data_IF_543691479680
#
_entry.id   IF_543691479680
#
_cell.length_a   1.000
_cell.length_b   1.000
_cell.length_c   1.000
_cell.angle_alpha   90.00
_cell.angle_beta   90.00
_cell.angle_gamma   90.00
#
_symmetry.space_group_name_H-M   'P 1'
#
loop_
_entity.id
_entity.type
_entity.pdbx_description
1 polymer ?
#
# COMPACT_ATOMS: atom_id res chain seq x y z
N UNK A 1 13.67 -16.89 -6.28
CA UNK A 1 12.18 -16.66 -6.65
C UNK A 1 11.71 -15.46 -7.46
N UNK A 2 10.87 -15.59 -8.63
CA UNK A 2 10.66 -14.77 -9.24
C UNK A 2 10.28 -13.60 -8.15
N UNK A 3 10.00 -12.15 -8.41
CA UNK A 3 9.78 -11.43 -7.70
C UNK A 3 8.18 -11.00 -7.87
N UNK A 4 7.18 -12.02 -8.06
CA UNK A 4 5.93 -12.22 -7.89
C UNK A 4 5.05 -12.86 -7.02
N UNK A 5 5.79 -12.73 -5.91
CA UNK A 5 5.03 -13.83 -4.49
C UNK A 5 6.16 -12.56 -3.43
N UNK A 6 5.39 -12.52 -2.28
CA UNK A 6 5.43 -11.48 -1.34
C UNK A 6 4.89 -12.50 0.33
N UNK A 7 5.81 -12.10 1.57
CA UNK A 7 5.70 -13.21 2.54
C UNK A 7 6.52 -14.02 2.95
N UNK A 8 6.35 -14.85 4.16
CA UNK A 8 7.16 -15.81 4.30
C UNK A 8 5.73 -17.27 4.82
N UNK A 9 4.90 -16.94 5.58
CA UNK A 9 4.05 -18.00 5.73
C UNK A 9 2.75 -17.36 5.41
N UNK A 10 2.60 -15.95 5.76
CA UNK A 10 1.18 -15.30 4.90
C UNK A 10 2.09 -15.07 3.49
N UNK A 11 2.00 -16.02 2.15
CA UNK A 11 1.92 -15.77 1.15
C UNK A 11 1.35 -15.05 0.36
N UNK A 12 1.56 -13.96 -0.78
CA UNK A 12 0.81 -13.87 -1.20
C UNK A 12 1.14 -13.43 -2.94
N UNK A 13 0.55 -14.23 -3.88
CA UNK A 13 1.28 -14.33 -5.38
C UNK A 13 -0.16 -13.74 -6.32
N UNK A 14 0.51 -12.74 -6.96
CA UNK A 14 0.02 -11.99 -7.66
C UNK A 14 0.43 -11.95 -9.51
N UNK A 15 -0.62 -12.15 -10.28
CA UNK A 15 -0.28 -12.02 -11.69
C UNK A 15 -1.44 -11.55 -12.38
N UNK A 16 -1.32 -11.76 -14.12
CA UNK A 16 -2.19 -10.48 -15.23
C UNK A 16 -2.13 -9.33 -15.02
N UNK A 17 -1.99 -8.46 -16.09
CA UNK A 17 -1.74 -7.58 -16.50
C UNK A 17 -2.99 -6.16 -16.52
N UNK A 18 -2.29 -4.94 -16.46
CA UNK A 18 -3.78 -3.51 -16.83
C UNK A 18 -4.48 -4.00 -17.72
N UNK A 19 -3.97 -4.19 -18.75
CA UNK A 19 -4.80 -4.92 -19.99
C UNK A 19 -5.02 -6.21 -20.83
N UNK A 20 -4.67 -7.15 -19.94
CA UNK A 20 -5.12 -8.44 -19.50
C UNK A 20 -6.72 -8.38 -19.56
N UNK A 21 -7.25 -10.04 -19.57
CA UNK A 21 -8.45 -10.10 -19.14
C UNK A 21 -8.52 -9.90 -17.48
N UNK A 22 -7.90 -10.37 -16.62
CA UNK A 22 -7.90 -9.83 -15.71
C UNK A 22 -6.62 -9.99 -14.68
N UNK A 23 -7.08 -9.59 -13.34
CA UNK A 23 -5.37 -9.87 -12.16
C UNK A 23 -6.19 -10.91 -11.66
N UNK A 24 -5.29 -11.50 -10.83
CA UNK A 24 -5.89 -13.10 -9.88
C UNK A 24 -4.48 -12.32 -8.90
N UNK A 25 -4.49 -13.16 -7.79
CA UNK A 25 -4.36 -13.94 -6.72
C UNK A 25 -4.30 -14.85 -6.56
N UNK A 26 -3.52 -15.52 -5.73
CA UNK A 26 -3.04 -16.53 -4.13
C UNK A 26 -2.71 -16.20 -3.41
N UNK A 27 -3.59 -16.60 -2.04
CA UNK A 27 -3.22 -16.30 -0.65
C UNK A 27 -3.06 -17.45 0.09
N UNK A 28 -1.49 -18.07 0.28
CA UNK A 28 -1.79 -18.98 0.94
C UNK A 28 -1.36 -18.90 2.45
N UNK A 29 -1.33 -19.35 3.58
CA UNK A 29 -1.16 -19.58 4.64
C UNK A 29 -2.13 -19.02 5.82
N UNK A 30 -3.53 -18.65 5.13
CA UNK A 30 -4.53 -18.10 5.63
C UNK A 30 -4.87 -18.99 6.57
N UNK A 31 -5.20 -18.99 7.92
CA UNK A 31 -5.75 -20.08 8.74
C UNK A 31 -7.14 -20.58 9.07
N UNK A 32 -7.40 -21.59 9.01
CA UNK A 32 -8.74 -22.31 8.79
C UNK A 32 -9.68 -21.40 9.69
N UNK A 33 -11.20 -21.36 9.36
CA UNK A 33 -12.09 -20.76 10.59
C UNK A 33 -12.64 -19.71 10.27
N UNK A 34 -11.59 -18.68 9.56
CA UNK A 34 -11.68 -17.34 9.25
C UNK A 34 -13.15 -17.21 8.08
N UNK A 35 -14.30 -16.80 9.08
CA UNK A 35 -15.58 -16.20 8.30
C UNK A 35 -14.77 -15.28 7.28
N UNK A 36 -15.49 -15.44 6.08
CA UNK A 36 -15.06 -14.94 4.56
C UNK A 36 -15.76 -15.14 3.32
N UNK A 37 -16.13 -13.63 3.13
CA UNK A 37 -17.06 -13.43 1.83
C UNK A 37 -16.23 -12.77 0.91
N UNK A 38 -16.86 -12.72 -0.74
CA UNK A 38 -16.65 -11.57 -1.19
C UNK A 38 -16.77 -9.99 -0.64
N UNK A 39 -17.49 -9.44 0.04
CA UNK A 39 -17.80 -8.64 0.68
C UNK A 39 -16.99 -7.95 1.37
N UNK A 40 -16.59 -9.01 2.68
CA UNK A 40 -15.41 -8.15 3.46
C UNK A 40 -14.02 -7.71 2.62
N UNK A 41 -13.75 -8.52 1.37
CA UNK A 41 -12.50 -7.71 0.79
C UNK A 41 -13.48 -6.64 -0.75
N UNK A 42 -14.20 -6.79 -0.97
CA UNK A 42 -14.89 -5.61 -1.69
C UNK A 42 -14.68 -3.86 -1.34
N UNK A 43 -15.12 -4.31 0.09
CA UNK A 43 -15.11 -3.11 0.78
C UNK A 43 -13.57 -2.70 0.69
N UNK A 44 -12.78 -2.99 0.82
CA UNK A 44 -11.30 -2.38 0.49
C UNK A 44 -10.99 -2.09 -0.70
N UNK A 45 -11.33 -2.84 -1.39
CA UNK A 45 -11.64 -3.01 -2.96
C UNK A 45 -12.48 -1.81 -3.84
N UNK A 46 -13.60 -1.53 -3.03
CA UNK A 46 -14.32 -0.13 -3.36
C UNK A 46 -13.66 1.10 -2.73
N UNK A 47 -12.85 1.12 -1.84
CA UNK A 47 -11.97 2.48 -1.57
C UNK A 47 -10.78 2.91 -2.40
N UNK A 48 -10.30 1.52 -3.22
CA UNK A 48 -9.37 1.31 -3.99
C UNK A 48 -9.67 2.25 -5.75
N UNK A 49 -10.39 1.47 -5.87
CA UNK A 49 -11.26 1.61 -7.08
C UNK A 49 -10.70 2.90 -7.85
N UNK A 50 -10.82 2.73 -9.49
CA UNK A 50 -10.59 3.76 -10.17
C UNK A 50 -12.14 4.71 -10.35
N UNK A 51 -12.10 5.87 -10.42
CA UNK A 51 -13.69 6.43 -10.91
C UNK A 51 -13.84 6.73 -9.57
N UNK A 52 -13.80 6.41 -8.36
CA UNK A 52 -14.19 6.72 -6.86
C UNK A 52 -14.91 8.30 -6.85
N UNK A 53 -13.85 9.15 -7.63
CA UNK A 53 -14.11 10.56 -7.25
C UNK A 53 -13.68 11.02 -8.75
N UNK A 54 -14.32 12.28 -9.31
CA UNK A 54 -13.41 13.29 -9.85
C UNK A 54 -11.85 13.88 -10.04
N UNK A 55 -11.39 13.53 -8.47
CA UNK A 55 -9.79 13.97 -8.61
C UNK A 55 -8.88 12.65 -8.72
N UNK A 56 -9.33 11.73 -9.40
CA UNK A 56 -8.72 10.31 -9.61
C UNK A 56 -8.95 10.24 -11.10
N UNK A 57 -8.49 9.04 -11.39
CA UNK A 57 -8.48 8.66 -13.14
C UNK A 57 -10.14 8.68 -13.22
N UNK A 58 -10.37 8.45 -14.45
CA UNK A 58 -12.26 8.67 -15.51
C UNK A 58 -12.17 7.34 -15.69
N UNK A 59 -11.36 5.94 -15.67
CA UNK A 59 -11.69 4.73 -15.88
C UNK A 59 -12.27 3.92 -15.02
N UNK A 60 -13.32 3.23 -15.77
CA UNK A 60 -14.40 3.00 -14.61
C UNK A 60 -14.12 1.53 -14.68
N UNK A 61 -14.07 0.62 -13.06
CA UNK A 61 -13.99 -1.03 -12.75
C UNK A 61 -14.95 -0.81 -12.01
N UNK A 62 -15.26 -1.92 -11.88
CA UNK A 62 -16.11 -2.43 -10.83
C UNK A 62 -14.98 -3.08 -9.85
N UNK A 63 -13.69 -3.44 -10.26
CA UNK A 63 -12.92 -3.90 -9.09
C UNK A 63 -13.32 -5.29 -8.69
N UNK A 64 -14.95 -5.98 -9.00
CA UNK A 64 -15.09 -7.03 -8.77
C UNK A 64 -14.64 -8.08 -8.08
N UNK A 65 -14.48 -8.59 -7.04
CA UNK A 65 -13.50 -9.65 -6.87
C UNK A 65 -14.59 -11.02 -6.66
N UNK A 66 -13.88 -12.25 -7.18
CA UNK A 66 -14.29 -13.66 -7.40
C UNK A 66 -13.25 -14.47 -6.21
N UNK A 67 -13.95 -14.97 -5.39
CA UNK A 67 -12.84 -16.34 -4.78
C UNK A 67 -13.18 -17.84 -5.49
N UNK A 68 -12.43 -18.26 -6.04
CA UNK A 68 -12.35 -19.73 -6.68
C UNK A 68 -12.12 -20.44 -5.73
N UNK A 69 -11.35 -20.65 -5.04
CA UNK A 69 -11.11 -21.69 -3.65
C UNK A 69 -10.64 -21.24 -2.46
N UNK A 70 -10.73 -21.87 -1.51
CA UNK A 70 -10.04 -21.68 -0.22
C UNK A 70 -10.91 -21.57 0.83
N UNK A 71 -11.94 -21.28 0.68
CA UNK A 71 -12.94 -20.83 1.68
C UNK A 71 -14.92 -21.88 1.19
N UNK A 72 -14.95 -23.06 2.42
CA UNK A 72 -16.38 -23.45 2.14
C UNK A 72 -17.46 -23.17 3.37
N UNK A 73 -18.42 -23.18 2.93
CA UNK A 73 -19.64 -22.57 3.62
C UNK A 73 -19.21 -21.36 4.63
N UNK A 74 -18.52 -19.93 3.86
CA UNK A 74 -18.29 -19.45 4.25
C UNK A 74 -17.03 -19.14 5.45
N UNK A 75 -15.99 -19.92 5.41
CA UNK A 75 -15.24 -20.04 6.05
C UNK A 75 -14.13 -20.86 5.30
N UNK A 76 -12.60 -20.12 5.89
CA UNK A 76 -11.51 -20.80 5.34
C UNK A 76 -11.22 -21.84 5.26
N UNK A 77 -10.69 -22.52 4.46
CA UNK A 77 -9.95 -23.72 4.86
C UNK A 77 -8.81 -24.39 5.31
N UNK A 78 -7.78 -23.29 5.26
CA UNK A 78 -6.72 -23.27 5.18
C UNK A 78 -5.62 -23.98 4.41
N UNK A 79 -6.56 -24.22 3.08
CA UNK A 79 -5.59 -24.16 1.93
C UNK A 79 -5.90 -22.67 0.88
N UNK A 80 -5.06 -22.92 0.06
CA UNK A 80 -4.68 -21.50 -0.85
C UNK A 80 -6.25 -20.95 -1.43
N UNK A 81 -5.70 -19.67 -0.85
CA UNK A 81 -7.22 -18.81 -1.44
C UNK A 81 -7.03 -18.24 -3.09
N UNK A 82 -7.41 -18.99 -4.02
CA UNK A 82 -7.49 -18.58 -5.18
C UNK A 82 -8.83 -17.45 -5.08
N UNK A 83 -8.13 -16.05 -5.96
CA UNK A 83 -9.09 -14.88 -6.90
C UNK A 83 -9.11 -14.31 -7.61
N UNK A 84 -9.81 -13.86 -8.72
CA UNK A 84 -9.68 -13.46 -9.67
C UNK A 84 -10.64 -11.57 -9.67
N UNK A 85 -10.25 -10.97 -10.21
CA UNK A 85 -10.47 -9.36 -10.54
C UNK A 85 -10.63 -9.44 -11.63
N UNK A 86 -11.99 -9.24 -12.79
CA UNK A 86 -11.73 -8.99 -14.30
C UNK A 86 -11.63 -7.41 -14.47
N UNK A 87 -11.07 -6.91 -15.81
CA UNK A 87 -10.51 -5.88 -16.03
C UNK A 87 -11.93 -6.16 -17.31
N UNK A 88 -12.39 -4.55 -16.73
CA UNK A 88 -13.98 -4.38 -17.95
C UNK A 88 -13.59 -3.08 -18.77
N UNK A 89 -12.74 -2.03 -18.06
CA UNK A 89 -12.85 -0.60 -18.60
C UNK A 89 -11.48 -0.58 -19.61
N UNK A 90 -10.61 -1.59 -20.36
CA UNK A 90 -9.23 -1.44 -21.11
C UNK A 90 -9.41 -1.04 -22.36
N UNK A 91 -8.66 0.02 -22.70
CA UNK A 91 -8.75 0.75 -23.74
C UNK A 91 -7.10 0.59 -24.30
N UNK A 92 -6.87 -0.39 -24.89
CA UNK A 92 -5.73 -0.64 -25.35
C UNK A 92 -5.52 0.37 -26.90
N UNK A 93 -6.26 0.66 -27.58
CA UNK A 93 -6.20 2.00 -28.60
C UNK A 93 -5.02 3.07 -28.35
N UNK A 94 -5.43 3.67 -27.07
CA UNK A 94 -4.83 4.68 -26.30
C UNK A 94 -3.50 4.74 -25.83
N UNK A 95 -2.93 3.19 -25.97
CA UNK A 95 -1.31 3.41 -25.86
C UNK A 95 -0.64 3.02 -27.38
N UNK A 96 -1.23 2.80 -28.14
CA UNK A 96 -0.53 2.53 -29.77
C UNK A 96 0.46 3.52 -29.50
N UNK A 97 0.46 4.85 -29.42
CA UNK A 97 1.72 5.91 -29.66
C UNK A 97 3.41 5.06 -28.93
N UNK A 98 2.85 4.88 -27.74
CA UNK A 98 3.52 4.53 -26.82
C UNK A 98 4.54 3.11 -27.09
N UNK A 99 3.70 2.28 -27.95
CA UNK A 99 4.85 1.01 -28.46
C UNK A 99 5.90 1.11 -28.72
N UNK A 100 6.64 2.35 -29.36
CA UNK A 100 7.49 2.26 -29.58
C UNK A 100 8.50 3.54 -29.30
N UNK A 101 8.13 4.24 -27.98
CA UNK A 101 8.38 4.84 -26.79
C UNK A 101 8.80 5.10 -25.49
N UNK A 102 9.41 4.90 -24.70
CA UNK A 102 9.47 4.95 -23.41
C UNK A 102 8.91 6.35 -22.54
N UNK A 103 8.23 6.21 -21.69
CA UNK A 103 7.88 7.25 -20.99
C UNK A 103 9.26 7.57 -20.00
N UNK A 104 9.24 8.67 -19.65
CA UNK A 104 10.23 9.05 -18.89
C UNK A 104 9.58 8.93 -17.55
N UNK A 105 10.53 8.74 -16.13
CA UNK A 105 9.99 7.83 -15.03
C UNK A 105 9.09 6.51 -15.00
N UNK A 106 8.78 5.95 -16.02
CA UNK A 106 8.02 5.16 -15.92
C UNK A 106 8.59 3.49 -16.07
N UNK A 107 8.15 2.56 -15.56
CA UNK A 107 8.96 1.07 -15.95
C UNK A 107 9.37 0.48 -17.53
N UNK A 108 8.91 1.71 -18.55
CA UNK A 108 8.65 0.96 -19.68
C UNK A 108 10.17 0.77 -20.44
N UNK A 109 11.37 1.63 -19.93
CA UNK A 109 12.39 1.66 -20.33
C UNK A 109 13.29 0.04 -19.79
N UNK A 110 13.15 0.14 -18.33
CA UNK A 110 13.80 -0.97 -17.26
C UNK A 110 12.77 -1.95 -17.49
N UNK A 111 11.72 -2.17 -18.23
CA UNK A 111 11.29 -3.50 -18.49
C UNK A 111 12.10 -4.06 -20.08
N UNK A 112 11.91 -3.06 -21.16
CA UNK A 112 12.54 -3.49 -22.62
C UNK A 112 13.96 -3.98 -22.19
N UNK A 113 14.77 -3.29 -21.69
CA UNK A 113 15.69 -3.64 -21.20
C UNK A 113 16.42 -5.14 -20.37
N UNK A 114 15.46 -5.21 -19.31
CA UNK A 114 15.18 -6.46 -18.72
C UNK A 114 15.08 -7.74 -19.42
N UNK A 115 13.93 -7.58 -20.09
CA UNK A 115 13.02 -8.91 -20.85
C UNK A 115 13.23 -8.72 -21.90
N UNK A 116 13.59 -8.20 -22.91
CA UNK A 116 13.48 -7.71 -24.59
C UNK A 116 12.20 -7.57 -24.90
N UNK A 117 11.24 -7.63 -24.06
CA UNK A 117 9.60 -7.44 -24.35
C UNK A 117 9.13 -6.67 -23.35
N UNK A 118 7.99 -6.04 -23.65
CA UNK A 118 7.45 -5.38 -22.81
C UNK A 118 5.21 -5.20 -23.34
N UNK A 119 4.67 -4.90 -22.80
CA UNK A 119 3.40 -4.73 -22.87
C UNK A 119 3.13 -3.17 -22.80
N UNK A 120 3.31 -2.87 -23.86
CA UNK A 120 3.11 -1.14 -24.13
C UNK A 120 1.79 -0.59 -23.35
N UNK A 121 0.75 -1.72 -23.20
CA UNK A 121 -0.82 -1.35 -23.04
C UNK A 121 -1.19 -1.08 -22.00
N UNK A 122 -1.28 0.04 -20.83
CA UNK A 122 -1.03 0.51 -19.62
C UNK A 122 0.17 0.18 -19.06
N UNK A 123 0.87 -0.28 -19.44
CA UNK A 123 2.26 -1.00 -18.54
C UNK A 123 2.30 -2.37 -17.67
N UNK A 124 1.64 -2.65 -18.35
CA UNK A 124 1.81 -4.25 -17.88
C UNK A 124 1.42 -4.36 -16.54
N UNK A 125 2.40 -5.17 -16.21
CA UNK A 125 2.89 -5.68 -15.21
C UNK A 125 3.31 -4.70 -13.77
N UNK A 126 3.76 -3.49 -15.07
CA UNK A 126 4.49 -2.12 -13.95
C UNK A 126 3.55 -1.67 -13.61
N UNK A 127 1.54 -1.20 -13.81
CA UNK A 127 0.54 -0.61 -13.88
C UNK A 127 0.46 -0.95 -12.25
N UNK A 128 0.13 0.05 -11.78
CA UNK A 128 -0.48 0.62 -10.19
C UNK A 128 -1.45 -0.65 -10.24
N UNK A 129 -2.78 -1.06 -11.28
CA UNK A 129 -3.76 -1.62 -11.11
C UNK A 129 -3.48 -2.62 -10.45
N UNK A 130 -2.01 -3.19 -10.71
CA UNK A 130 -1.70 -4.99 -9.67
C UNK A 130 -1.88 -5.34 -8.80
N UNK A 131 -1.92 -3.23 -7.53
CA UNK A 131 -2.24 -3.35 -6.34
C UNK A 131 -3.95 -3.77 -6.22
N UNK A 132 -4.49 -3.98 -7.04
CA UNK A 132 -5.85 -5.14 -6.39
C UNK A 132 -5.50 -5.56 -5.72
N UNK A 133 -4.62 -7.08 -6.39
CA UNK A 133 -4.25 -8.28 -5.99
C UNK A 133 -3.72 -8.12 -4.19
N UNK A 134 -3.39 -6.64 -4.23
CA UNK A 134 -2.56 -6.36 -2.33
C UNK A 134 -3.40 -6.12 -2.14
N UNK A 135 -4.89 -5.13 -2.31
CA UNK A 135 -5.80 -4.42 -1.02
C UNK A 135 -6.63 -6.48 -0.71
N UNK A 136 -6.97 -6.57 -2.37
CA UNK A 136 -7.58 -7.92 -1.93
C UNK A 136 -6.97 -8.91 -0.48
N UNK A 137 -5.68 -9.28 -0.78
CA UNK A 137 -4.84 -10.05 0.13
C UNK A 137 -4.70 -9.28 1.78
N UNK A 138 -4.76 -8.25 1.34
CA UNK A 138 -4.71 -7.02 2.81
C UNK A 138 -5.86 -7.18 3.41
N UNK A 139 -6.71 -7.28 2.86
CA UNK A 139 -8.13 -7.11 3.43
C UNK A 139 -8.46 -8.48 4.17
N UNK A 140 -8.30 -9.61 3.63
CA UNK A 140 -7.84 -11.10 4.56
C UNK A 140 -7.49 -11.32 6.07
N UNK A 141 -6.02 -10.35 5.99
CA UNK A 141 -4.77 -10.05 6.66
C UNK A 141 -5.32 -9.10 7.77
N UNK A 142 -6.62 -7.68 7.14
CA UNK A 142 -7.02 -7.09 8.12
C UNK A 142 -8.32 -7.60 9.07
N UNK A 143 -8.94 -8.71 8.17
CA UNK A 143 -10.10 -9.47 8.96
C UNK A 143 -9.34 -9.96 9.86
N UNK A 144 -8.78 -11.04 9.43
CA UNK A 144 -8.24 -12.16 10.41
C UNK A 144 -7.34 -11.42 11.88
N UNK A 145 -6.80 -10.58 11.16
CA UNK A 145 -5.94 -9.71 12.63
C UNK A 145 -6.52 -8.90 13.71
N UNK A 146 -7.88 -8.42 13.21
CA UNK A 146 -8.79 -7.51 13.49
C UNK A 146 -9.83 -8.74 14.78
N UNK A 147 -10.07 -9.59 14.09
CA UNK A 147 -10.66 -10.53 14.44
C UNK A 147 -10.00 -11.58 15.90
N UNK A 148 -8.79 -11.93 15.86
CA UNK A 148 -7.79 -12.01 16.34
C UNK A 148 -7.26 -11.94 17.51
N UNK A 149 -6.52 -10.28 17.23
CA UNK A 149 -5.72 -10.08 18.22
C UNK A 149 -6.43 -8.02 18.48
N UNK A 150 -7.63 -7.66 17.59
CA UNK A 150 -8.08 -6.55 18.05
C UNK A 150 -6.86 -5.47 17.19
N UNK A 151 -6.17 -6.05 16.20
CA UNK A 151 -5.48 -5.33 15.55
C UNK A 151 -6.14 -4.29 14.23
N UNK A 152 -6.14 -3.10 14.81
CA UNK A 152 -6.84 -2.16 13.33
C UNK A 152 -5.59 -1.71 12.51
N UNK A 153 -5.51 -0.93 10.95
CA UNK A 153 -4.48 -0.36 9.96
C UNK A 153 -5.65 0.50 9.52
N UNK A 154 -4.92 1.60 9.91
CA UNK A 154 -5.71 2.38 9.05
C UNK A 154 -4.70 3.41 8.34
N UNK A 155 -4.75 4.28 6.97
CA UNK A 155 -3.78 5.34 6.52
C UNK A 155 -5.09 6.26 6.24
N UNK A 156 -4.19 7.79 5.71
CA UNK A 156 -4.62 8.47 5.86
C UNK A 156 -3.43 9.63 4.43
N UNK A 157 -4.17 10.60 4.07
CA UNK A 157 -2.97 11.43 3.21
C UNK A 157 -2.44 12.39 3.96
N UNK A 158 -0.88 12.70 4.02
CA UNK A 158 -0.37 13.47 5.25
C UNK A 158 -0.49 14.42 5.02
N UNK A 159 0.55 14.51 2.91
CA UNK A 159 0.29 15.79 2.34
C UNK A 159 0.36 15.48 0.93
N UNK A 160 -0.19 16.49 0.13
CA UNK A 160 -0.32 16.36 -1.72
C UNK A 160 0.16 17.89 -2.26
N UNK A 161 1.31 17.77 -2.98
CA UNK A 161 2.01 18.05 -3.41
C UNK A 161 2.51 18.87 -2.18
N UNK A 162 2.90 20.50 -2.45
CA UNK A 162 2.91 21.21 -1.07
C UNK A 162 2.22 21.43 -0.14
N UNK A 163 0.59 20.44 -0.13
CA UNK A 163 0.26 21.19 0.66
C UNK A 163 0.01 20.05 1.93
N UNK A 164 0.66 20.10 2.94
CA UNK A 164 0.79 19.60 4.25
C UNK A 164 -0.81 19.38 4.85
N UNK A 165 -0.52 18.59 5.50
CA UNK A 165 -2.19 18.18 6.19
C UNK A 165 -1.75 17.72 7.37
N UNK A 166 -2.53 18.32 8.52
CA UNK A 166 -2.38 18.06 10.03
C UNK A 166 -3.17 17.18 10.33
N UNK A 167 -3.22 15.89 10.88
CA UNK A 167 -3.78 14.71 11.43
C UNK A 167 -4.66 15.87 12.59
N UNK A 168 -6.59 15.69 12.36
CA UNK A 168 -7.50 15.73 13.48
C UNK A 168 -8.15 14.52 13.57
N UNK A 169 -8.69 14.10 12.62
CA UNK A 169 -9.80 12.88 12.96
C UNK A 169 -9.56 11.74 12.31
N UNK A 170 -10.20 11.05 12.58
CA UNK A 170 -9.96 9.36 11.74
C UNK A 170 -10.66 9.15 11.45
N UNK A 171 -12.52 9.65 11.77
CA UNK A 171 -13.71 9.95 11.57
C UNK A 171 -13.84 11.02 9.87
N UNK A 172 -13.26 11.67 9.83
CA UNK A 172 -13.30 12.71 8.62
C UNK A 172 -12.36 11.75 7.15
N UNK A 173 -11.48 10.82 7.67
CA UNK A 173 -10.67 10.16 6.69
C UNK A 173 -11.72 9.51 5.57
N UNK A 174 -12.64 8.68 5.66
CA UNK A 174 -13.40 8.18 4.83
C UNK A 174 -14.71 9.01 4.40
N UNK A 175 -15.20 10.33 4.84
CA UNK A 175 -15.93 10.98 4.71
C UNK A 175 -15.93 12.05 3.48
N UNK A 176 -14.13 12.35 2.75
CA UNK A 176 -13.69 12.59 1.52
C UNK A 176 -13.05 12.15 0.67
N UNK A 177 -13.00 12.21 -0.36
CA UNK A 177 -12.33 11.84 -1.69
C UNK A 177 -10.56 11.65 -1.53
N UNK A 178 -10.24 12.11 -0.74
CA UNK A 178 -8.75 12.28 -0.69
C UNK A 178 -7.86 11.82 0.26
N UNK A 179 -9.15 10.66 1.42
CA UNK A 179 -8.36 9.99 2.84
C UNK A 179 -7.99 11.12 3.66
N UNK A 180 -8.66 12.28 3.53
CA UNK A 180 -7.84 13.61 4.15
C UNK A 180 -8.13 13.76 6.02
N UNK A 181 -7.59 14.05 6.75
CA UNK A 181 -8.12 13.86 8.18
C UNK A 181 -8.19 15.02 8.57
N UNK A 182 -8.59 16.32 7.90
CA UNK A 182 -8.76 17.29 8.09
C UNK A 182 -9.58 17.70 6.81
N UNK A 183 -11.16 17.98 7.08
CA UNK A 183 -12.30 18.15 6.31
C UNK A 183 -11.91 19.69 5.96
N UNK A 184 -11.10 20.92 7.27
CA UNK A 184 -11.17 22.21 6.46
C UNK A 184 -10.04 22.35 5.36
N UNK A 185 -9.36 21.68 5.14
CA UNK A 185 -8.26 21.76 4.04
C UNK A 185 -8.56 21.34 2.60
N UNK A 186 -9.65 20.42 2.97
CA UNK A 186 -10.45 19.55 1.06
C UNK A 186 -10.46 20.79 0.08
N UNK A 187 -11.22 21.58 0.48
CA UNK A 187 -11.80 22.63 -0.84
C UNK A 187 -10.45 22.90 -1.15
N UNK A 188 -9.30 23.76 -0.43
CA UNK A 188 -7.76 23.61 -1.06
C UNK A 188 -7.09 22.85 -1.79
N UNK A 189 -7.25 21.50 -1.30
CA UNK A 189 -6.70 20.17 -2.02
C UNK A 189 -7.46 19.56 -3.36
N UNK A 190 -9.14 20.17 -3.30
CA UNK A 190 -9.45 20.31 -4.86
C UNK A 190 -9.07 21.06 -5.63
N UNK A 191 -9.21 22.55 -5.07
CA UNK A 191 -8.55 23.49 -6.00
C UNK A 191 -7.25 23.21 -6.40
N UNK A 192 -6.40 22.40 -5.59
CA UNK A 192 -4.85 22.04 -6.49
C UNK A 192 -5.11 21.02 -7.44
N UNK A 193 -5.83 20.14 -7.10
CA UNK A 193 -5.88 19.21 -8.02
C UNK A 193 -7.06 19.71 -9.56
N UNK A 194 -7.53 20.72 -9.16
CA UNK A 194 -8.12 21.28 -10.97
C UNK A 194 -6.95 22.12 -11.51
N UNK A 195 -6.24 22.85 -10.63
CA UNK A 195 -5.09 23.50 -11.29
C UNK A 195 -3.79 22.44 -12.07
N UNK A 196 -4.26 21.09 -11.19
CA UNK A 196 -2.95 20.41 -12.06
C UNK A 196 -3.50 19.58 -12.93
N UNK A 197 -4.49 19.07 -12.92
CA UNK A 197 -5.75 18.78 -14.03
C UNK A 197 -5.27 19.78 -15.55
N UNK A 198 -5.59 20.82 -15.28
CA UNK A 198 -5.40 21.90 -16.28
C UNK A 198 -4.24 22.26 -17.03
N UNK A 199 -3.08 22.45 -16.14
CA UNK A 199 -1.52 22.56 -16.75
C UNK A 199 -1.45 21.23 -17.60
N UNK A 200 -2.60 20.01 -16.87
CA UNK A 200 -1.68 18.74 -18.08
C UNK A 200 -0.18 18.21 -17.24
N UNK A 201 -0.26 18.76 -15.59
CA UNK A 201 0.52 18.26 -14.91
C UNK A 201 0.49 16.78 -13.39
N UNK A 202 1.28 17.01 -12.84
CA UNK A 202 1.01 15.73 -11.89
C UNK A 202 1.73 15.85 -10.52
N UNK A 203 1.39 15.53 -9.68
CA UNK A 203 2.12 15.93 -7.91
C UNK A 203 2.42 14.31 -7.15
N UNK A 204 3.45 14.68 -6.22
CA UNK A 204 3.54 13.27 -5.77
C UNK A 204 2.65 13.82 -4.18
N UNK A 205 2.71 12.42 -3.16
CA UNK A 205 1.96 12.74 -1.57
C UNK A 205 2.91 12.23 -0.76
N UNK A 206 2.15 12.38 0.28
CA UNK A 206 2.92 11.82 1.52
C UNK A 206 1.38 10.91 1.92
N UNK A 207 1.92 9.52 2.64
CA UNK A 207 0.62 8.68 3.01
C UNK A 207 1.15 8.65 4.36
N UNK A 208 0.26 8.45 5.38
CA UNK A 208 0.70 8.06 6.79
C UNK A 208 -0.12 6.64 6.97
N UNK A 209 0.19 5.55 7.68
CA UNK A 209 -0.43 4.19 8.34
C UNK A 209 0.00 4.18 9.33
N UNK A 210 -1.13 3.63 10.24
CA UNK A 210 -0.64 3.57 11.71
C UNK A 210 -1.53 2.04 11.87
N UNK A 211 -0.96 1.22 12.38
CA UNK A 211 -1.56 0.23 12.79
C UNK A 211 -1.63 -0.16 14.93
N UNK A 212 -2.81 -0.03 14.89
CA UNK A 212 -3.21 -0.25 16.64
C UNK A 212 -3.51 -1.32 16.99
N UNK A 213 -3.18 -1.48 18.18
CA UNK A 213 -3.82 -2.88 18.71
C UNK A 213 -2.53 -4.54 18.63
N UNK A 214 -1.11 -4.04 18.15
CA UNK A 214 0.04 -4.83 17.40
C UNK A 214 0.40 -5.31 18.84
N UNK A 215 0.27 -7.04 19.20
CA UNK A 215 1.22 -6.97 20.04
C UNK A 215 2.49 -6.77 20.51
N UNK A 216 3.19 -7.10 21.42
CA UNK A 216 4.53 -7.00 22.05
C UNK A 216 5.42 -8.63 21.27
N UNK A 217 5.98 -8.56 20.79
CA UNK A 217 6.86 -9.77 20.28
C UNK A 217 6.88 -9.99 19.09
N UNK A 218 6.02 -9.07 18.24
CA UNK A 218 6.21 -9.59 16.63
C UNK A 218 7.36 -8.76 16.05
N UNK A 219 8.15 -9.72 15.10
CA UNK A 219 8.87 -9.32 14.40
C UNK A 219 10.31 -10.33 14.87
N UNK A 220 11.42 -10.17 14.14
CA UNK A 220 12.64 -11.08 14.58
C UNK A 220 13.91 -9.85 14.46
N UNK A 221 15.04 -10.20 15.70
CA UNK A 221 16.22 -10.01 15.58
C UNK A 221 17.00 -10.16 14.49
N UNK A 222 18.05 -9.05 14.19
CA UNK A 222 18.77 -9.34 12.81
C UNK A 222 18.24 -9.42 11.56
N UNK A 223 17.69 -9.97 11.22
CA UNK A 223 17.47 -9.93 9.60
C UNK A 223 15.42 -10.59 9.16
N UNK A 224 15.03 -10.90 10.05
CA UNK A 224 13.31 -11.02 10.03
C UNK A 224 12.96 -9.84 10.81
N UNK A 225 13.53 -8.55 11.19
CA UNK A 225 13.02 -7.86 11.65
C UNK A 225 11.66 -6.67 11.10
N UNK A 226 10.53 -6.43 11.90
CA UNK A 226 9.43 -6.00 11.51
C UNK A 226 9.72 -4.55 10.48
N UNK A 227 10.44 -3.79 11.13
CA UNK A 227 10.43 -2.43 10.16
C UNK A 227 10.94 -2.66 9.46
N UNK A 228 11.97 -3.52 8.88
CA UNK A 228 12.56 -4.05 7.47
C UNK A 228 11.82 -3.77 6.73
N UNK A 229 11.12 -5.46 7.24
CA UNK A 229 9.95 -5.81 5.89
C UNK A 229 8.96 -5.31 6.02
N UNK A 230 8.26 -4.36 6.97
CA UNK A 230 7.21 -2.90 6.52
C UNK A 230 8.16 -2.20 5.70
N UNK A 231 9.16 -1.45 5.98
CA UNK A 231 10.20 -0.65 5.45
C UNK A 231 10.37 -1.21 3.73
N UNK A 232 10.58 -2.76 3.25
CA UNK A 232 10.44 -3.34 2.10
C UNK A 232 9.29 -3.76 1.25
N UNK A 233 8.43 -3.76 2.05
CA UNK A 233 6.73 -4.08 1.96
C UNK A 233 6.24 -2.83 0.80
N UNK A 234 6.29 -1.81 2.16
CA UNK A 234 5.98 -0.32 1.50
C UNK A 234 6.79 0.31 0.01
N UNK A 235 8.31 -0.18 0.18
CA UNK A 235 9.06 0.51 -0.91
C UNK A 235 8.59 -0.40 -2.29
N UNK A 236 7.77 -1.29 -2.16
CA UNK A 236 7.68 -2.45 -3.14
C UNK A 236 6.18 -1.63 -3.88
N UNK A 237 5.47 -0.73 -3.24
CA UNK A 237 4.12 -0.29 -3.76
C UNK A 237 4.71 0.72 -4.89
N UNK A 238 3.96 0.76 -5.73
CA UNK A 238 4.06 1.61 -7.24
C UNK A 238 4.63 3.24 -7.08
N UNK A 239 5.27 4.24 -7.78
CA UNK A 239 5.63 5.03 -6.91
C UNK A 239 6.05 5.75 -5.71
N UNK A 240 6.33 4.60 -4.58
CA UNK A 240 6.71 5.09 -3.60
C UNK A 240 8.61 5.12 -4.02
N UNK A 241 9.19 6.22 -3.10
CA UNK A 241 10.51 6.79 -3.49
C UNK A 241 11.08 6.97 -1.80
N UNK A 242 10.36 6.70 -1.05
CA UNK A 242 10.65 6.82 0.55
C UNK A 242 9.46 6.36 1.85
N UNK A 243 10.25 5.22 2.34
CA UNK A 243 9.89 4.98 4.08
C UNK A 243 10.10 5.41 5.07
N UNK A 244 9.35 5.88 6.05
CA UNK A 244 9.93 6.27 7.60
C UNK A 244 8.93 5.32 8.49
N UNK A 245 9.61 5.28 9.82
CA UNK A 245 9.02 4.36 10.41
C UNK A 245 9.48 5.67 11.78
N UNK A 246 7.94 5.81 12.78
CA UNK A 246 8.45 6.68 13.78
C UNK A 246 8.53 7.50 13.08
N UNK A 247 9.74 8.74 13.90
CA UNK A 247 10.29 9.87 13.65
C UNK A 247 11.19 10.22 12.22
N UNK A 248 11.68 8.55 11.96
CA UNK A 248 12.38 8.75 10.45
C UNK A 248 13.24 9.60 10.39
N UNK A 249 13.67 9.93 9.72
CA UNK A 249 14.49 11.29 8.97
C UNK A 249 14.72 12.72 10.21
N UNK A 250 13.73 12.68 10.90
CA UNK A 250 14.13 13.79 11.85
C UNK A 250 14.39 13.31 13.25
N UNK A 251 14.83 11.93 13.50
CA UNK A 251 15.09 11.39 14.39
C UNK A 251 16.53 12.05 14.32
N UNK A 252 17.86 12.16 13.40
CA UNK A 252 18.66 12.95 13.18
C UNK A 252 19.04 14.26 14.10
N UNK A 253 17.48 14.98 14.10
CA UNK A 253 18.33 16.25 14.72
C UNK A 253 17.77 16.05 15.75
N UNK A 254 17.32 14.99 16.57
CA UNK A 254 16.91 14.72 18.32
C UNK A 254 18.36 14.01 18.98
N UNK A 255 18.31 14.58 20.14
CA UNK A 255 19.68 13.54 20.76
C UNK A 255 19.39 12.69 21.54
N UNK A 256 20.01 11.85 21.81
CA UNK A 256 19.25 10.05 22.20
C UNK A 256 18.71 10.54 23.40
N UNK A 257 18.71 11.33 24.57
CA UNK A 257 17.54 12.04 25.33
C UNK A 257 16.40 12.62 24.91
N UNK A 258 16.26 12.60 23.96
CA UNK A 258 15.02 12.94 23.42
C UNK A 258 14.30 11.83 22.38
N UNK A 259 15.57 11.41 22.00
CA UNK A 259 14.55 10.15 21.39
C UNK A 259 14.10 8.96 22.04
N UNK A 260 15.37 8.60 23.25
CA UNK A 260 14.58 7.27 23.62
C UNK A 260 12.84 7.27 24.20
N UNK A 261 12.04 6.34 23.68
CA UNK A 261 11.20 5.95 24.36
C UNK A 261 11.07 5.36 25.70
N UNK A 262 10.75 6.36 26.49
CA UNK A 262 11.00 6.12 28.06
C UNK A 262 9.65 5.26 28.62
N UNK A 263 10.09 4.17 29.70
CA UNK A 263 9.33 3.01 29.60
C UNK A 263 8.97 3.24 31.57
N UNK A 264 7.42 3.26 31.81
CA UNK A 264 6.83 3.36 32.75
C UNK A 264 6.23 2.28 33.31
N UNK A 265 5.72 2.23 34.38
CA UNK A 265 4.50 0.83 34.65
C UNK A 265 3.16 1.42 33.91
N UNK A 266 2.70 2.70 33.62
CA UNK A 266 1.85 3.20 33.28
C UNK A 266 2.08 2.97 31.86
N UNK A 267 2.99 2.83 30.78
CA UNK A 267 3.44 2.60 29.38
C UNK A 267 4.33 3.81 29.03
N UNK A 268 4.35 3.49 27.56
CA UNK A 268 5.53 4.45 26.98
C UNK A 268 5.65 6.17 26.79
N UNK A 269 6.40 6.51 27.39
CA UNK A 269 5.76 8.06 27.26
C UNK A 269 6.20 8.73 25.76
N UNK A 270 6.80 8.37 24.95
CA UNK A 270 6.61 8.82 23.51
C UNK A 270 6.59 7.66 22.77
N UNK A 271 6.70 8.08 21.09
CA UNK A 271 7.04 6.55 20.40
C UNK A 271 7.78 6.94 18.97
N UNK A 272 8.99 7.40 19.23
CA UNK A 272 9.83 7.92 18.39
C UNK A 272 10.13 6.95 17.25
N UNK A 273 10.58 5.78 17.46
CA UNK A 273 10.73 4.55 16.80
C UNK A 273 9.70 3.49 16.46
N UNK A 274 8.69 4.53 16.87
CA UNK A 274 7.43 3.65 15.51
C UNK A 274 6.89 2.42 16.07
N UNK A 275 6.88 2.22 17.25
CA UNK A 275 6.51 0.71 17.28
C UNK A 275 7.25 -0.38 17.42
N UNK A 276 8.40 -0.38 16.99
CA UNK A 276 9.49 -1.16 17.35
C UNK A 276 10.45 -1.12 17.81
N UNK A 277 11.31 -1.69 18.65
CA UNK A 277 12.68 -1.82 19.19
C UNK A 277 13.41 -3.15 19.02
N UNK A 278 14.69 -2.85 18.14
CA UNK A 278 15.04 -4.42 18.00
C UNK A 278 14.97 -4.64 17.03
N UNK A 279 13.61 -4.64 15.99
CA UNK A 279 12.97 -5.16 14.78
C UNK A 279 11.88 -6.08 15.27
N UNK A 280 11.57 -5.63 16.52
CA UNK A 280 10.20 -6.49 17.25
C UNK A 280 9.42 -5.29 17.85
N UNK A 281 8.15 -5.88 17.54
CA UNK A 281 7.14 -5.10 17.80
C UNK A 281 6.52 -4.60 19.43
N UNK A 282 6.33 -3.36 20.09
CA UNK A 282 6.49 -3.16 21.13
C UNK A 282 5.33 -2.93 22.12
N UNK A 283 4.23 -3.08 21.52
CA UNK A 283 3.04 -2.47 21.84
C UNK A 283 2.53 -1.76 21.68
N UNK A 284 3.64 -0.77 21.28
CA UNK A 284 2.80 0.82 21.11
C UNK A 284 2.08 0.68 19.61
N UNK A 285 1.69 1.90 18.83
CA UNK A 285 1.30 2.25 17.45
C UNK A 285 2.63 1.79 16.34
N UNK A 286 2.45 1.34 15.43
CA UNK A 286 2.65 1.02 14.71
C UNK A 286 2.80 2.11 13.60
N UNK A 287 3.84 2.93 13.62
CA UNK A 287 3.92 4.39 12.73
C UNK A 287 4.28 4.51 11.75
N UNK A 288 4.24 4.49 10.33
CA UNK A 288 4.75 4.23 9.18
C UNK A 288 4.44 5.08 7.92
N UNK A 289 5.18 6.21 7.75
CA UNK A 289 5.01 7.46 5.94
C UNK A 289 5.69 6.56 4.97
N UNK A 290 5.02 6.60 3.92
CA UNK A 290 5.59 6.69 2.48
C UNK A 290 5.37 8.35 2.00
N UNK A 291 6.49 8.09 1.12
CA UNK A 291 6.71 9.31 0.04
C UNK A 291 6.63 8.53 -1.29
N UNK A 292 5.36 9.05 -2.09
CA UNK A 292 5.11 8.61 -3.44
C UNK A 292 5.44 9.83 -4.31
N UNK A 293 6.37 9.42 -5.72
CA UNK A 293 6.52 10.15 -6.82
C UNK A 293 5.43 10.96 -7.43
N UNK A 294 5.00 11.70 -8.25
CA UNK A 294 4.27 12.39 -9.33
C UNK A 294 3.98 11.36 -10.42
N UNK A 295 2.88 11.32 -10.79
CA UNK A 295 2.58 9.97 -11.69
C UNK A 295 3.62 10.39 -13.32
N UNK A 296 3.99 9.74 -13.51
CA UNK A 296 4.85 9.68 -14.98
C UNK A 296 4.19 10.27 -16.47
N UNK A 297 2.60 9.65 -16.52
CA UNK A 297 2.14 10.19 -17.39
C UNK A 297 1.05 11.06 -17.26
N UNK A 298 1.73 12.42 -18.01
CA UNK A 298 1.45 13.94 -18.10
C UNK A 298 1.31 13.74 -19.31
N UNK A 299 0.29 15.30 -19.64
CA UNK A 299 0.04 15.29 -20.94
C UNK A 299 0.99 16.73 -21.73
N UNK A 300 1.62 17.19 -20.55
CA UNK A 300 2.89 17.88 -20.97
C UNK A 300 4.33 16.88 -21.99
N UNK A 301 4.27 17.65 -23.43
CA UNK A 301 5.82 16.83 -23.91
C UNK A 301 6.86 16.57 -23.07
N UNK A 302 7.69 15.88 -23.42
CA UNK A 302 8.99 15.52 -22.74
C UNK A 302 9.66 14.73 -23.16
N UNK A 303 11.29 15.06 -23.44
CA UNK A 303 12.01 14.42 -24.25
C UNK A 303 12.32 12.67 -23.59
N UNK A 304 12.36 12.12 -24.95
CA UNK A 304 12.55 10.59 -24.63
C UNK A 304 13.57 10.18 -25.64
N UNK A 305 13.54 8.46 -25.82
CA UNK A 305 13.90 8.27 -26.89
C UNK A 305 12.73 6.92 -27.26
N UNK A 306 13.30 6.19 -28.41
CA UNK A 306 12.72 5.48 -29.09
C UNK A 306 13.48 4.05 -28.89
N UNK A 307 12.54 2.52 -29.20
CA UNK A 307 13.31 1.59 -29.24
C UNK A 307 14.50 1.10 -29.75
N UNK A 308 14.87 2.10 -30.87
CA UNK A 308 16.02 2.36 -31.95
C UNK A 308 17.09 3.23 -31.05
N UNK A 309 17.02 3.76 -29.78
CA UNK A 309 17.72 4.58 -29.02
C UNK A 309 17.93 6.26 -29.43
N UNK A 310 17.12 6.33 -30.80
CA UNK A 310 16.90 7.91 -31.13
C UNK A 310 16.08 8.89 -30.26
N UNK A 311 16.41 9.78 -30.57
CA UNK A 311 15.33 10.85 -29.69
C UNK A 311 14.31 11.41 -30.58
N UNK A 312 13.12 11.39 -28.93
CA UNK A 312 12.08 11.64 -29.43
C UNK A 312 11.19 12.69 -28.80
N UNK A 313 9.99 12.39 -28.79
CA UNK A 313 9.66 13.39 -27.31
C UNK A 313 8.01 12.89 -27.47
N UNK A 314 7.62 12.01 -25.88
CA UNK A 314 6.55 11.35 -25.79
C UNK A 314 5.89 12.36 -24.78
N UNK A 315 4.35 12.57 -25.25
CA UNK A 315 3.21 13.13 -24.41
C UNK A 315 2.20 12.06 -24.70
N UNK A 316 1.66 11.54 -23.35
CA UNK A 316 0.85 10.88 -22.31
C UNK A 316 -0.71 11.41 -23.17
N UNK A 317 -1.50 10.86 -23.81
CA UNK A 317 -2.96 11.44 -23.69
C UNK A 317 -4.18 10.60 -23.19
N UNK A 318 -3.52 9.59 -22.32
CA UNK A 318 -4.63 8.85 -21.78
C UNK A 318 -5.47 9.35 -20.41
N UNK A 319 -5.78 8.22 -19.69
CA UNK A 319 -6.97 8.79 -18.26
C UNK A 319 -6.10 8.28 -17.70
N UNK A 320 -4.92 9.20 -16.74
CA UNK A 320 -3.88 8.99 -15.79
C UNK A 320 -4.70 10.06 -14.93
N UNK A 321 -3.93 9.02 -13.20
CA UNK A 321 -4.39 9.86 -11.99
C UNK A 321 -3.27 11.36 -12.01
N UNK A 322 -3.78 12.61 -11.36
CA UNK A 322 -2.69 13.21 -11.62
C UNK A 322 -2.04 13.59 -10.31
N UNK A 323 -2.48 12.53 -9.44
CA UNK A 323 -1.43 12.14 -8.21
C UNK A 323 -2.20 10.69 -7.86
N UNK A 324 -0.97 9.73 -7.95
CA UNK A 324 -1.54 8.08 -7.19
C UNK A 324 -1.52 8.24 -5.77
N UNK A 325 -1.21 9.08 -5.09
CA UNK A 325 -1.20 8.89 -3.26
C UNK A 325 -2.58 8.95 -2.81
N UNK A 326 -3.48 9.38 -3.50
CA UNK A 326 -4.72 9.16 -2.56
C UNK A 326 -5.53 7.94 -2.95
N UNK A 327 -5.27 6.88 -4.45
CA UNK A 327 -5.75 5.75 -4.39
C UNK A 327 -4.44 4.88 -3.36
N UNK A 328 -3.18 5.01 -3.15
CA UNK A 328 -1.99 4.67 -2.42
C UNK A 328 -2.37 4.60 -0.92
N UNK A 329 -3.35 5.11 -0.28
CA UNK A 329 -4.15 4.89 1.23
C UNK A 329 -4.55 3.36 1.53
N UNK A 330 -5.50 3.04 1.17
CA UNK A 330 -6.10 1.52 1.25
C UNK A 330 -4.70 0.96 0.83
N UNK A 331 -3.67 1.01 -0.30
CA UNK A 331 -2.69 -0.11 -0.51
C UNK A 331 -1.72 -0.35 0.42
N UNK A 332 -1.25 0.76 0.74
CA UNK A 332 -0.31 0.93 2.27
C UNK A 332 -0.76 0.31 3.53
N UNK A 333 -2.32 0.91 3.84
CA UNK A 333 -2.73 -0.69 5.07
C UNK A 333 -3.29 -1.61 4.63
N UNK A 334 -3.24 -2.00 3.52
CA UNK A 334 -3.25 -3.57 3.18
C UNK A 334 -1.49 -3.99 2.69
N UNK A 335 -0.59 -3.00 2.87
CA UNK A 335 0.75 -3.93 2.82
C UNK A 335 1.10 -3.82 4.05
N UNK A 336 0.65 -3.26 4.69
CA UNK A 336 1.06 -3.12 6.73
C UNK A 336 0.70 -4.33 6.87
N UNK A 337 -0.92 -4.57 7.17
CA UNK A 337 -1.75 -5.80 7.22
C UNK A 337 -0.90 -6.83 6.94
N UNK A 338 -0.98 -7.28 5.58
CA UNK A 338 0.08 -8.69 5.00
C UNK A 338 1.26 -8.88 5.95
N UNK A 339 2.25 -7.34 6.17
CA UNK A 339 3.69 -7.92 7.26
C UNK A 339 2.87 -8.38 7.87
N UNK A 340 2.00 -7.99 8.95
CA UNK A 340 1.71 -7.52 10.28
C UNK A 340 0.95 -9.43 10.36
N UNK A 341 0.41 -9.51 9.74
CA UNK A 341 -0.07 -11.03 9.27
C UNK A 341 1.06 -11.93 9.12
N UNK A 342 1.69 -11.99 8.31
CA UNK A 342 2.93 -12.22 8.15
C UNK A 342 3.87 -13.10 9.65
N UNK A 343 4.06 -11.98 10.10
CA UNK A 343 5.11 -11.94 11.26
C UNK A 343 4.20 -12.58 12.67
N UNK A 344 2.84 -12.26 12.76
CA UNK A 344 1.86 -12.86 14.05
C UNK A 344 1.53 -14.37 13.95
N UNK A 345 1.58 -14.95 12.19
CA UNK A 345 2.09 -16.50 11.96
C UNK A 345 3.19 -17.10 12.36
N UNK A 346 4.05 -16.49 11.99
CA UNK A 346 5.86 -16.32 12.68
C UNK A 346 6.21 -16.76 14.06
N UNK A 347 5.79 -15.66 14.72
CA UNK A 347 5.46 -15.55 16.37
C UNK A 347 4.70 -17.12 16.94
N UNK A 348 3.76 -17.19 15.98
CA UNK A 348 2.76 -18.28 16.93
C UNK A 348 3.66 -19.34 16.89
N UNK A 349 4.17 -19.87 15.68
CA UNK A 349 4.65 -20.82 15.20
C UNK A 349 5.47 -21.58 16.11
N UNK A 350 6.61 -20.36 16.40
CA UNK A 350 7.87 -19.66 17.07
C UNK A 350 7.86 -19.70 18.54
N UNK A 351 6.85 -19.12 19.45
CA UNK A 351 7.05 -18.12 20.84
C UNK A 351 5.54 -18.76 20.71
N UNK A 352 4.98 -19.73 20.58
CA UNK A 352 2.97 -19.48 20.88
C UNK A 352 3.24 -20.51 22.09
N UNK A 353 4.19 -20.90 22.83
CA UNK A 353 4.15 -21.40 24.40
C UNK A 353 4.97 -20.66 25.06
N UNK A 354 5.38 -19.65 24.71
CA UNK A 354 6.26 -18.62 25.36
C UNK A 354 5.23 -17.62 26.27
N UNK A 355 5.45 -18.06 27.49
CA UNK A 355 4.61 -16.76 28.80
C UNK A 355 5.51 -15.76 29.05
N UNK A 356 5.31 -14.86 28.65
CA UNK A 356 6.35 -13.57 29.05
C UNK A 356 6.38 -13.35 30.67
N UNK A 357 7.35 -13.41 31.16
CA UNK A 357 7.74 -13.10 32.78
C UNK A 357 7.27 -12.11 33.80
N UNK A 358 6.86 -11.12 32.91
CA UNK A 358 6.01 -9.77 33.06
C UNK A 358 4.95 -9.43 32.32
N UNK A 359 3.93 -8.69 32.36
CA UNK A 359 2.65 -8.33 31.72
C UNK A 359 3.26 -7.24 30.70
N UNK A 360 2.37 -7.34 29.48
CA UNK A 360 3.42 -6.32 28.74
C UNK A 360 2.37 -4.93 29.57
N UNK A 361 2.89 -3.55 29.53
CA UNK A 361 2.78 -2.58 29.87
C UNK A 361 2.01 -1.89 28.77
N UNK A 362 1.06 -0.83 29.07
CA UNK A 362 0.37 -0.01 28.09
C UNK A 362 1.38 0.41 27.38
N UNK A 363 0.84 0.36 25.61
CA UNK A 363 2.04 1.24 24.78
C UNK A 363 1.68 2.61 24.46
N UNK A 364 1.19 3.20 25.74
CA UNK A 364 0.67 4.81 25.91
C UNK A 364 0.67 4.77 27.19
N UNK A 365 1.61 5.76 27.81
CA UNK A 365 1.15 5.95 29.39
C UNK A 365 -0.13 7.09 29.31
N UNK A 366 -1.01 6.99 29.99
CA UNK A 366 -2.46 7.27 30.32
C UNK A 366 -2.15 9.21 30.73
#
# INVERSE_FOLDING_TARGET
MSGNTFGLLYCVTSFGESHGPAYGGVVDGCPPGLGLAESDIQRDLDRRKPGSSRHVTQRQESDRIEILSGVFEGRTTGTAIGFVIRNEDQRSKDYSALADTFRPGHADYTYWQKYGLRDYRGGGRASARETTVRVAAGAIAKKWLGERYGVEVRGHLAQLGPNRIAFKSWDAVNENPFFCPDPAIVPKLEQFMDQLRASGDSCGARVNVVASGVPVGWGEPVYGRLDSDIASAMMGINAVKGVEIGAGFAAIEQKGSEYGDELTPGGFLSNNAGGTLGGISTGQEILVSIALKPTSSIRLPRRSIDRKGEPTTVQTTGRHDPCVGIRATPIAEAMLACVLMDHALRHRAQCGDVVPPIRPIPGKAG
#
